data_IF_633018034337
#
_entry.id   IF_633018034337
#
_cell.length_a   1.000
_cell.length_b   1.000
_cell.length_c   1.000
_cell.angle_alpha   90.00
_cell.angle_beta   90.00
_cell.angle_gamma   90.00
#
_symmetry.space_group_name_H-M   'P 1'
#
loop_
_entity.id
_entity.type
_entity.pdbx_description
1 polymer ?
#
# COMPACT_ATOMS: atom_id res chain seq x y z
N UNK A 1 15.54 15.02 -28.14
CA UNK A 1 14.64 15.33 -27.44
C UNK A 1 14.69 14.13 -26.79
N UNK A 2 14.93 14.03 -25.44
CA UNK A 2 15.03 12.66 -24.91
C UNK A 2 13.53 12.65 -24.45
N UNK A 3 13.14 11.25 -23.96
CA UNK A 3 11.62 11.30 -23.24
C UNK A 3 12.71 10.14 -22.03
N UNK A 4 12.66 10.83 -20.62
CA UNK A 4 12.41 10.01 -19.27
C UNK A 4 11.67 8.92 -19.68
N UNK A 5 11.89 8.01 -19.69
CA UNK A 5 10.67 6.54 -18.64
C UNK A 5 10.97 6.30 -17.44
N UNK A 6 10.27 6.35 -16.73
CA UNK A 6 9.55 6.54 -15.37
C UNK A 6 8.77 5.14 -15.06
N UNK A 7 9.34 3.96 -14.83
CA UNK A 7 8.25 2.62 -13.85
C UNK A 7 7.70 3.49 -12.74
N UNK A 8 6.91 3.39 -12.32
CA UNK A 8 6.12 3.03 -11.24
C UNK A 8 5.08 2.47 -11.21
N UNK A 9 4.78 1.40 -9.73
CA UNK A 9 4.09 0.51 -9.48
C UNK A 9 3.04 1.36 -8.72
N UNK A 10 1.61 1.47 -8.76
CA UNK A 10 0.48 1.24 -7.87
C UNK A 10 -0.06 0.76 -7.27
N UNK A 11 -0.04 0.33 -6.14
CA UNK A 11 -0.26 -0.61 -5.15
C UNK A 11 -1.99 -0.42 -4.69
N UNK A 12 -2.70 -0.51 -4.54
CA UNK A 12 -3.85 -0.33 -4.00
C UNK A 12 -4.28 -1.25 -2.85
N UNK A 13 -4.65 -1.47 -1.82
CA UNK A 13 -5.42 -2.47 -0.88
C UNK A 13 -7.09 -1.46 -0.35
N UNK A 14 -7.88 -2.16 -0.21
CA UNK A 14 -9.31 -1.67 0.76
C UNK A 14 -9.18 -2.60 1.89
N UNK A 15 -9.14 -2.38 3.18
CA UNK A 15 -9.53 -2.91 4.10
C UNK A 15 -11.34 -3.09 4.37
N UNK A 16 -11.64 -3.49 4.33
CA UNK A 16 -13.47 -4.05 4.49
C UNK A 16 -13.76 -4.77 5.11
N UNK A 17 -14.70 -4.92 5.97
CA UNK A 17 -15.04 -6.08 7.21
C UNK A 17 -16.95 -5.78 7.15
N UNK A 18 -17.02 -6.89 6.68
CA UNK A 18 -17.98 -7.27 5.94
C UNK A 18 -18.60 -6.29 4.63
N UNK A 19 -19.29 -5.41 4.51
CA UNK A 19 -20.15 -4.71 3.45
C UNK A 19 -19.13 -3.33 3.82
N UNK A 20 -18.75 -2.81 4.68
CA UNK A 20 -18.23 -1.27 5.64
C UNK A 20 -16.78 -1.37 4.90
N UNK A 21 -16.29 -0.28 4.47
CA UNK A 21 -14.93 0.18 3.78
C UNK A 21 -14.33 0.74 5.56
N UNK A 22 -13.18 -0.18 5.41
CA UNK A 22 -12.86 0.50 7.05
C UNK A 22 -11.66 1.53 6.49
N UNK A 23 -10.84 1.08 5.82
CA UNK A 23 -9.69 1.76 5.49
C UNK A 23 -9.15 1.50 3.95
N UNK A 24 -8.66 2.32 3.59
CA UNK A 24 -8.16 2.41 2.08
C UNK A 24 -6.22 2.53 1.88
N UNK A 25 -5.59 1.32 1.41
CA UNK A 25 -4.13 2.02 1.48
C UNK A 25 -3.81 1.75 -0.05
N UNK A 26 -2.94 2.73 -0.42
CA UNK A 26 -2.14 2.94 -1.30
C UNK A 26 -1.10 3.56 -1.45
N UNK A 27 -0.17 2.55 -1.81
CA UNK A 27 1.41 2.66 -2.27
C UNK A 27 1.72 2.78 -3.54
N UNK A 28 3.01 3.81 -3.75
CA UNK A 28 3.38 3.90 -4.87
C UNK A 28 5.01 3.31 -4.63
N UNK A 29 5.38 2.37 -5.44
CA UNK A 29 6.80 1.87 -5.15
C UNK A 29 7.22 2.51 -6.68
N UNK A 30 8.40 3.37 -6.62
CA UNK A 30 8.95 3.85 -7.52
C UNK A 30 10.17 3.19 -7.73
N UNK A 31 10.62 2.52 -9.13
CA UNK A 31 12.06 1.95 -9.52
C UNK A 31 13.12 2.66 -9.96
N UNK A 32 13.01 4.28 -9.20
CA UNK A 32 14.57 4.93 -9.24
C UNK A 32 15.37 4.41 -7.73
N UNK A 33 16.21 3.98 -8.18
CA UNK A 33 17.18 3.68 -7.27
C UNK A 33 16.90 4.18 -5.92
N UNK A 34 16.20 5.14 -5.74
CA UNK A 34 16.53 6.06 -4.66
C UNK A 34 15.01 6.67 -4.57
N UNK A 35 13.85 6.29 -4.96
CA UNK A 35 12.74 7.07 -5.25
C UNK A 35 11.86 6.26 -4.09
N UNK A 36 11.76 7.30 -2.94
CA UNK A 36 10.72 7.15 -1.85
C UNK A 36 9.13 6.44 -2.08
N UNK A 37 9.11 5.41 -1.69
CA UNK A 37 8.34 4.09 -1.75
C UNK A 37 7.30 5.00 -0.17
N UNK A 38 6.13 5.55 -0.79
CA UNK A 38 4.96 6.46 -0.37
C UNK A 38 3.15 5.13 -0.26
N UNK A 39 3.24 4.81 1.38
CA UNK A 39 2.51 4.48 1.89
C UNK A 39 1.36 4.98 2.25
N UNK A 40 0.49 5.56 2.00
CA UNK A 40 -0.47 6.22 2.34
C UNK A 40 -1.94 5.63 2.49
N UNK A 41 -2.17 5.68 3.85
CA UNK A 41 -3.18 5.02 4.60
C UNK A 41 -4.38 5.77 4.99
N UNK A 42 -5.69 5.66 4.20
CA UNK A 42 -6.46 6.68 4.83
C UNK A 42 -7.69 5.78 5.65
N UNK A 43 -7.80 5.90 6.76
CA UNK A 43 -8.94 5.44 7.46
C UNK A 43 -10.31 6.01 7.12
N UNK A 44 -11.53 5.45 6.60
CA UNK A 44 -12.90 6.30 6.62
C UNK A 44 -13.67 5.92 7.23
N UNK A 45 -13.64 4.76 8.21
CA UNK A 45 -14.86 4.57 8.94
C UNK A 45 -13.66 4.23 10.27
N UNK A 46 -13.21 5.47 11.50
CA UNK A 46 -12.74 5.24 12.84
C UNK A 46 -13.80 4.28 13.98
N UNK A 47 -14.99 4.08 14.20
CA UNK A 47 -15.44 3.61 14.78
C UNK A 47 -15.20 2.14 14.76
N UNK A 48 -15.29 1.71 13.40
CA UNK A 48 -15.09 0.51 13.33
C UNK A 48 -14.02 0.05 13.14
N UNK A 49 -12.85 0.79 12.84
CA UNK A 49 -11.60 0.63 12.65
C UNK A 49 -11.22 0.43 14.29
N UNK A 50 -11.95 0.94 15.22
CA UNK A 50 -11.19 1.03 16.54
C UNK A 50 -12.25 -0.35 17.23
N UNK A 51 -12.94 -0.67 16.53
CA UNK A 51 -13.76 -1.63 16.83
C UNK A 51 -12.99 -3.17 16.53
N UNK A 52 -12.46 -2.94 15.81
CA UNK A 52 -11.40 -4.38 14.67
C UNK A 52 -9.95 -3.87 14.58
N UNK A 53 -10.10 -2.88 15.52
CA UNK A 53 -8.37 -2.68 15.47
C UNK A 53 -6.87 -3.96 14.92
N UNK A 54 -7.38 -5.02 15.49
CA UNK A 54 -6.46 -6.38 15.11
C UNK A 54 -6.60 -6.78 13.74
N UNK A 55 -7.68 -6.60 13.43
CA UNK A 55 -7.72 -7.22 11.99
C UNK A 55 -7.12 -6.88 11.04
N UNK A 56 -7.61 -4.92 11.30
CA UNK A 56 -7.46 -4.21 10.09
C UNK A 56 -5.59 -3.66 10.33
N UNK A 57 -5.09 -4.00 11.53
CA UNK A 57 -3.72 -4.14 11.70
C UNK A 57 -2.88 -5.21 11.30
N UNK A 58 -3.29 -6.24 10.87
CA UNK A 58 -2.78 -7.77 10.47
C UNK A 58 -3.25 -7.21 8.67
N UNK A 59 -3.72 -6.61 8.09
CA UNK A 59 -4.48 -6.29 6.68
C UNK A 59 -3.56 -5.46 6.15
N UNK A 60 -2.82 -4.69 7.28
CA UNK A 60 -2.51 -3.12 6.77
C UNK A 60 -1.00 -3.43 6.76
N UNK A 61 -0.27 -4.55 7.48
CA UNK A 61 1.03 -5.19 7.72
C UNK A 61 0.88 -6.23 6.39
N UNK A 62 0.22 -7.17 6.28
CA UNK A 62 -0.06 -8.11 4.66
C UNK A 62 0.24 -7.22 3.82
N UNK A 63 -0.62 -5.80 3.61
CA UNK A 63 -0.51 -5.17 2.87
C UNK A 63 0.73 -4.83 2.59
N UNK A 64 1.58 -4.45 3.43
CA UNK A 64 3.04 -4.07 3.51
C UNK A 64 4.00 -4.44 3.16
N UNK A 65 3.69 -5.64 3.81
CA UNK A 65 4.39 -7.31 3.38
C UNK A 65 4.70 -7.87 1.70
N UNK A 66 3.72 -7.50 1.16
CA UNK A 66 3.04 -7.61 -0.07
C UNK A 66 3.93 -6.47 -1.09
N UNK A 67 3.64 -5.18 -0.42
CA UNK A 67 4.85 -3.88 -1.35
C UNK A 67 5.98 -4.13 -0.85
N UNK A 68 6.63 -4.85 0.26
CA UNK A 68 8.00 -5.20 0.13
C UNK A 68 8.58 -6.30 -0.92
N UNK A 69 7.51 -7.49 -0.97
CA UNK A 69 7.74 -8.59 -1.70
C UNK A 69 7.80 -7.95 -3.11
N UNK A 70 7.08 -6.96 -3.89
CA UNK A 70 7.48 -6.33 -4.98
C UNK A 70 8.65 -5.14 -5.09
N UNK A 71 9.16 -4.65 -4.33
CA UNK A 71 10.34 -3.78 -4.02
C UNK A 71 11.49 -4.82 -4.12
N UNK A 72 11.66 -5.92 -3.51
CA UNK A 72 12.60 -6.40 -3.98
C UNK A 72 12.24 -7.76 -4.70
N UNK A 73 11.49 -8.26 -5.41
CA UNK A 73 11.15 -8.15 -6.87
C UNK A 73 11.58 -7.24 -7.95
N UNK A 74 11.25 -6.17 -7.75
CA UNK A 74 12.07 -4.98 -8.54
C UNK A 74 13.54 -4.42 -8.19
N UNK A 75 13.86 -4.82 -7.38
CA UNK A 75 15.43 -4.04 -7.10
C UNK A 75 16.38 -5.61 -7.65
N UNK A 76 15.99 -6.84 -7.44
CA UNK A 76 16.53 -7.72 -7.67
C UNK A 76 16.65 -8.03 -9.29
N UNK A 77 15.93 -7.42 -10.27
CA UNK A 77 15.94 -7.13 -12.19
C UNK A 77 17.12 -6.09 -11.72
#
# INVERSE_FOLDING_TARGET
>A
MAIRIDKRIAVTGTVMIGDDVIAMLTANISNEADGPTSVTTSITSKDAYIANKEAVRADIEKFKEAIYEIEDQEDAE
#
